data_IF_025206668499
#
_entry.id   IF_025206668499
#
_cell.length_a   1.000
_cell.length_b   1.000
_cell.length_c   1.000
_cell.angle_alpha   90.00
_cell.angle_beta   90.00
_cell.angle_gamma   90.00
#
_symmetry.space_group_name_H-M   'P 1'
#
loop_
_entity.id
_entity.type
_entity.pdbx_description
1 polymer ?
#
# COMPACT_ATOMS: atom_id res chain seq x y z
N UNK A 1 47.18 -20.37 22.10
CA UNK A 1 45.57 -19.95 21.69
C UNK A 1 44.59 -20.85 22.69
N UNK A 2 44.09 -20.81 23.76
CA UNK A 2 43.60 -20.85 24.16
C UNK A 2 42.06 -22.36 24.09
N UNK A 3 42.37 -23.40 23.69
CA UNK A 3 41.25 -24.12 22.89
C UNK A 3 40.11 -23.70 23.50
N UNK A 4 39.74 -22.89 24.37
CA UNK A 4 38.29 -22.05 24.70
C UNK A 4 38.07 -21.11 24.03
N UNK A 5 38.94 -20.31 23.82
CA UNK A 5 38.74 -19.21 22.98
C UNK A 5 38.50 -18.97 22.04
N UNK A 6 39.51 -20.27 20.88
CA UNK A 6 38.84 -20.88 19.81
C UNK A 6 37.46 -21.27 19.63
N UNK A 7 36.74 -21.86 20.61
CA UNK A 7 35.86 -22.91 20.66
C UNK A 7 34.77 -21.60 20.72
N UNK A 8 34.86 -20.63 21.58
CA UNK A 8 33.90 -19.36 21.04
C UNK A 8 34.31 -18.40 20.42
N UNK A 9 35.33 -18.62 19.09
CA UNK A 9 35.34 -17.90 18.29
C UNK A 9 34.63 -18.78 16.74
N UNK A 10 34.67 -19.67 17.00
CA UNK A 10 33.71 -21.04 16.33
C UNK A 10 32.27 -20.79 15.96
N UNK A 11 31.98 -20.46 17.82
CA UNK A 11 30.51 -20.36 17.70
C UNK A 11 29.94 -19.07 17.52
N UNK A 12 30.86 -18.06 17.45
CA UNK A 12 30.44 -16.49 17.03
C UNK A 12 30.52 -16.32 15.55
N UNK A 13 31.40 -17.56 14.32
CA UNK A 13 31.19 -17.49 13.19
C UNK A 13 29.97 -17.70 12.69
N UNK A 14 29.56 -18.97 13.61
CA UNK A 14 27.92 -19.41 12.95
C UNK A 14 26.89 -18.70 12.99
N UNK A 15 26.85 -17.40 14.10
CA UNK A 15 25.81 -16.51 14.21
C UNK A 15 25.69 -15.81 12.46
N UNK A 16 26.71 -15.76 12.26
CA UNK A 16 26.67 -14.89 10.78
C UNK A 16 26.27 -15.28 9.95
N UNK A 17 25.52 -16.64 9.53
CA UNK A 17 25.74 -17.05 8.06
C UNK A 17 23.89 -17.37 8.43
N UNK A 18 22.99 -16.39 9.02
CA UNK A 18 21.74 -16.76 9.14
C UNK A 18 21.08 -15.29 8.83
N UNK A 19 21.73 -14.60 7.84
CA UNK A 19 20.55 -13.42 7.12
C UNK A 19 20.86 -13.98 5.42
N UNK A 20 19.42 -14.69 5.87
CA UNK A 20 18.43 -15.77 4.34
C UNK A 20 17.84 -13.91 3.50
N UNK A 21 19.07 -13.53 2.85
CA UNK A 21 18.55 -12.49 1.78
C UNK A 21 17.46 -12.90 0.84
N UNK A 22 16.31 -12.39 1.40
CA UNK A 22 14.96 -12.36 0.52
C UNK A 22 16.43 -11.49 -0.96
N UNK A 23 16.44 -12.84 -2.05
CA UNK A 23 16.88 -12.28 -2.79
C UNK A 23 15.49 -12.21 -3.82
N UNK A 24 15.57 -10.82 -3.69
CA UNK A 24 14.08 -10.03 -4.82
C UNK A 24 14.63 -10.24 -6.38
N UNK A 25 14.62 -11.35 -6.76
CA UNK A 25 14.49 -11.79 -7.83
C UNK A 25 13.93 -11.18 -9.07
N UNK A 26 14.97 -10.12 -10.00
CA UNK A 26 14.20 -9.53 -10.85
C UNK A 26 13.21 -10.86 -11.87
N UNK A 27 11.57 -10.20 -12.59
CA UNK A 27 10.67 -11.49 -12.60
C UNK A 27 11.19 -11.20 -14.34
N UNK A 28 11.12 -9.77 -14.83
CA UNK A 28 10.93 -9.32 -15.89
C UNK A 28 11.75 -7.65 -15.90
N UNK A 29 12.27 -7.31 -17.31
CA UNK A 29 12.62 -5.69 -17.66
C UNK A 29 12.04 -5.06 -18.45
N UNK A 30 11.42 -4.00 -18.34
CA UNK A 30 10.86 -3.04 -18.76
C UNK A 30 11.53 -2.11 -19.35
N UNK A 31 12.46 -1.41 -20.78
CA UNK A 31 13.21 -0.89 -21.21
C UNK A 31 14.92 -1.57 -20.26
N UNK A 32 14.75 -0.08 -19.45
CA UNK A 32 16.46 -0.32 -18.35
C UNK A 32 15.69 -0.54 -16.56
N UNK A 33 14.38 -0.84 -16.55
CA UNK A 33 13.73 -0.50 -15.54
C UNK A 33 13.52 -2.77 -14.70
N UNK A 34 14.18 -2.56 -13.79
CA UNK A 34 13.74 -4.34 -12.86
C UNK A 34 12.33 -4.16 -12.77
N UNK A 35 11.55 -5.32 -12.78
CA UNK A 35 10.61 -5.57 -12.41
C UNK A 35 10.67 -6.79 -11.22
N UNK A 36 10.66 -6.59 -9.91
CA UNK A 36 10.73 -7.97 -8.85
C UNK A 36 9.83 -8.84 -8.45
N UNK A 37 10.01 -10.31 -8.85
CA UNK A 37 8.99 -11.10 -8.27
C UNK A 37 8.56 -10.93 -7.21
N UNK A 38 8.69 -9.81 -6.03
CA UNK A 38 8.00 -9.89 -4.39
C UNK A 38 6.92 -8.77 -5.13
N UNK A 39 7.33 -7.58 -5.85
CA UNK A 39 6.09 -6.68 -6.47
C UNK A 39 4.99 -7.55 -7.19
N UNK A 40 5.11 -8.51 -8.17
CA UNK A 40 4.56 -9.64 -8.77
C UNK A 40 3.32 -10.11 -7.56
N UNK A 41 4.25 -10.58 -6.79
CA UNK A 41 3.26 -11.68 -5.41
C UNK A 41 2.72 -10.80 -4.61
N UNK A 42 2.80 -9.66 -4.53
CA UNK A 42 2.10 -8.49 -3.63
C UNK A 42 0.97 -8.45 -4.58
N UNK A 43 1.18 -7.96 -5.83
CA UNK A 43 -0.13 -7.63 -6.66
C UNK A 43 -0.63 -8.84 -6.59
N UNK A 44 -0.28 -9.81 -6.96
CA UNK A 44 -1.45 -10.97 -7.49
C UNK A 44 -1.81 -11.24 -6.04
N UNK A 45 -1.32 -11.67 -5.14
CA UNK A 45 -2.48 -11.94 -3.44
C UNK A 45 -3.43 -10.68 -3.20
N UNK A 46 -3.02 -9.73 -3.78
CA UNK A 46 -4.27 -8.36 -3.16
C UNK A 46 -5.20 -8.37 -4.19
N UNK A 47 -4.70 -8.96 -5.26
CA UNK A 47 -6.07 -8.19 -6.35
C UNK A 47 -6.48 -9.71 -6.73
N UNK A 48 -6.43 -10.82 -6.52
CA UNK A 48 -6.88 -11.74 -6.97
C UNK A 48 -8.37 -12.09 -7.17
N UNK A 49 -9.01 -11.82 -5.60
CA UNK A 49 -9.88 -12.12 -5.35
C UNK A 49 -11.11 -11.20 -6.85
N UNK A 50 -10.50 -9.83 -7.25
CA UNK A 50 -10.84 -8.73 -7.78
C UNK A 50 -11.18 -9.27 -9.50
N UNK A 51 -10.15 -10.42 -9.86
CA UNK A 51 -10.38 -10.97 -11.40
C UNK A 51 -11.21 -11.98 -11.22
N UNK A 52 -12.14 -11.46 -12.40
CA UNK A 52 -13.42 -11.81 -13.44
C UNK A 52 -13.10 -13.14 -13.94
N UNK A 53 -12.16 -13.27 -15.12
CA UNK A 53 -11.85 -14.51 -15.65
C UNK A 53 -11.23 -15.47 -15.24
N UNK A 54 -11.76 -16.52 -14.63
CA UNK A 54 -10.94 -17.91 -13.77
C UNK A 54 -9.76 -17.92 -14.66
N UNK A 55 -9.61 -18.18 -16.48
CA UNK A 55 -8.66 -18.33 -16.74
C UNK A 55 -7.41 -17.47 -15.98
N UNK A 56 -7.48 -16.23 -16.04
CA UNK A 56 -6.43 -15.05 -15.45
C UNK A 56 -6.79 -15.42 -13.91
N UNK A 57 -7.01 -16.10 -13.29
CA UNK A 57 -6.96 -16.12 -11.65
C UNK A 57 -5.47 -17.16 -11.41
N UNK A 58 -4.82 -17.96 -12.11
CA UNK A 58 -3.74 -18.83 -12.08
C UNK A 58 -2.48 -18.04 -12.10
N UNK A 59 -1.28 -18.03 -11.72
CA UNK A 59 -0.03 -17.19 -11.93
C UNK A 59 -0.15 -16.72 -13.54
N UNK A 60 0.32 -18.08 -14.00
CA UNK A 60 0.12 -17.95 -15.65
C UNK A 60 -0.38 -16.58 -16.35
N UNK A 61 -1.70 -16.93 -16.08
CA UNK A 61 -2.73 -15.39 -16.48
C UNK A 61 -2.72 -14.50 -16.02
N UNK A 62 -2.26 -14.34 -14.87
CA UNK A 62 -2.19 -12.99 -13.86
C UNK A 62 -1.01 -12.21 -14.26
N UNK A 63 -0.38 -13.05 -14.90
CA UNK A 63 1.15 -12.63 -15.23
C UNK A 63 1.08 -11.74 -16.05
N UNK A 64 0.27 -12.39 -17.50
CA UNK A 64 -0.16 -11.70 -18.18
C UNK A 64 -0.79 -10.17 -17.96
N UNK A 65 -1.75 -10.18 -17.77
CA UNK A 65 -2.37 -9.56 -16.98
C UNK A 65 -1.31 -8.26 -16.16
N UNK A 66 -0.75 -8.84 -15.44
CA UNK A 66 0.32 -7.75 -14.47
C UNK A 66 1.62 -7.22 -15.86
N UNK A 67 2.01 -7.85 -16.60
CA UNK A 67 3.06 -7.33 -17.54
C UNK A 67 1.69 -6.32 -18.50
N UNK A 68 0.77 -6.13 -18.57
CA UNK A 68 0.22 -5.23 -19.66
C UNK A 68 0.08 -4.02 -18.64
N UNK A 69 -0.67 -4.27 -17.51
CA UNK A 69 -0.70 -3.35 -16.41
C UNK A 69 0.56 -2.44 -16.22
N UNK A 70 1.71 -2.89 -16.43
CA UNK A 70 3.40 -2.59 -16.61
C UNK A 70 3.87 -1.85 -17.31
N UNK A 71 2.97 -2.33 -18.92
CA UNK A 71 3.68 -1.41 -19.94
C UNK A 71 2.38 -0.51 -20.28
N UNK A 72 1.66 -0.80 -19.89
CA UNK A 72 0.80 0.90 -19.93
C UNK A 72 1.07 1.99 -18.94
N UNK A 73 1.56 1.48 -17.70
CA UNK A 73 1.63 2.63 -16.66
C UNK A 73 3.22 3.08 -17.24
N UNK A 74 4.60 2.27 -17.67
CA UNK A 74 5.41 2.72 -18.28
C UNK A 74 5.32 3.90 -19.61
N UNK A 75 4.50 3.39 -20.70
CA UNK A 75 4.25 4.48 -21.23
C UNK A 75 3.56 5.38 -20.97
N UNK A 76 2.24 5.60 -19.73
CA UNK A 76 1.86 6.66 -19.23
C UNK A 76 2.84 7.70 -18.73
N UNK A 77 3.72 7.13 -18.03
CA UNK A 77 4.58 8.47 -17.60
C UNK A 77 5.72 8.80 -19.09
N UNK A 78 5.78 7.91 -19.35
CA UNK A 78 6.68 8.13 -20.32
C UNK A 78 5.77 9.35 -21.53
N UNK A 79 4.72 9.47 -21.51
CA UNK A 79 3.30 10.47 -22.49
C UNK A 79 3.82 11.65 -21.32
N UNK A 80 3.88 11.59 -19.61
CA UNK A 80 3.98 12.69 -18.64
C UNK A 80 2.47 12.86 -18.22
N UNK A 81 1.31 11.96 -18.39
CA UNK A 81 0.14 11.59 -18.10
C UNK A 81 -0.52 11.76 -16.57
N UNK A 82 0.79 10.88 -15.63
CA UNK A 82 0.91 11.82 -14.66
C UNK A 82 0.74 13.01 -14.31
N UNK A 83 1.04 14.18 -14.20
CA UNK A 83 1.72 15.40 -14.90
C UNK A 83 0.38 15.92 -15.35
N UNK A 84 -1.07 15.57 -15.38
CA UNK A 84 -1.51 15.84 -16.36
C UNK A 84 -2.80 16.55 -15.19
N UNK A 85 -3.52 17.75 -14.91
CA UNK A 85 -4.09 18.42 -14.16
C UNK A 85 -5.42 17.76 -14.01
N UNK A 86 -6.37 16.60 -14.50
CA UNK A 86 -7.35 16.19 -14.53
C UNK A 86 -6.56 15.20 -13.44
N UNK A 87 -5.59 14.24 -13.74
CA UNK A 87 -5.00 13.40 -12.91
C UNK A 87 -4.78 13.46 -11.95
N UNK A 88 -3.89 14.65 -11.61
CA UNK A 88 -3.71 15.05 -10.44
C UNK A 88 -4.64 15.49 -9.52
N UNK A 89 -5.59 16.23 -9.69
CA UNK A 89 -6.92 16.45 -9.05
C UNK A 89 -8.04 15.43 -8.76
N UNK A 90 -8.01 14.27 -9.52
CA UNK A 90 -8.35 13.01 -9.03
C UNK A 90 -7.49 12.21 -8.10
N UNK A 91 -6.59 12.21 -8.53
CA UNK A 91 -5.48 11.58 -7.58
C UNK A 91 -5.52 12.18 -5.87
N UNK A 92 -5.62 13.25 -5.35
CA UNK A 92 -5.65 14.18 -4.59
C UNK A 92 -7.06 13.72 -3.78
N UNK A 93 -8.15 13.55 -4.85
CA UNK A 93 -9.29 13.73 -3.98
C UNK A 93 -9.64 11.94 -3.54
N UNK A 94 -8.96 10.99 -4.29
CA UNK A 94 -9.01 9.66 -3.72
C UNK A 94 -7.89 9.24 -2.63
N UNK A 95 -6.70 10.04 -2.44
CA UNK A 95 -5.85 10.28 -1.20
C UNK A 95 -6.40 10.89 -0.11
N UNK A 96 -7.61 12.02 -0.68
CA UNK A 96 -8.47 12.38 0.86
C UNK A 96 -9.59 11.56 1.22
N UNK A 97 -9.80 10.98 0.38
CA UNK A 97 -10.92 10.01 0.82
C UNK A 97 -10.22 8.57 1.34
N UNK A 98 -8.88 8.11 1.13
CA UNK A 98 -7.98 7.56 2.41
C UNK A 98 -8.23 7.58 3.51
N UNK A 99 -7.34 8.92 3.62
CA UNK A 99 -6.52 9.81 4.77
C UNK A 99 -7.27 9.93 5.65
N UNK A 100 -9.06 9.63 5.47
CA UNK A 100 -9.96 10.14 6.29
C UNK A 100 -10.42 9.23 7.37
N UNK A 101 -10.27 8.16 6.98
CA UNK A 101 -10.22 6.86 7.52
C UNK A 101 -9.32 6.47 8.35
N UNK A 102 -7.92 7.09 8.47
CA UNK A 102 -6.72 7.07 9.46
C UNK A 102 -6.58 8.29 10.31
N UNK A 103 -7.21 9.41 9.85
CA UNK A 103 -7.14 10.50 10.21
C UNK A 103 -8.32 10.28 11.44
N UNK A 104 -9.42 9.97 11.32
CA UNK A 104 -10.53 10.01 12.36
C UNK A 104 -10.39 9.36 13.11
N UNK A 105 -10.50 9.96 14.50
CA UNK A 105 -10.48 9.36 15.98
C UNK A 105 -11.75 9.39 16.35
N UNK A 106 -12.19 7.78 16.49
CA UNK A 106 -13.59 7.53 16.70
C UNK A 106 -13.89 7.79 18.08
N UNK A 107 -12.88 7.87 18.91
CA UNK A 107 -13.17 8.44 20.29
C UNK A 107 -13.45 9.77 20.24
N UNK A 108 -12.99 10.72 19.44
CA UNK A 108 -12.93 12.17 19.49
C UNK A 108 -14.43 12.32 18.69
N UNK A 109 -14.69 11.18 17.48
CA UNK A 109 -16.27 11.08 17.33
C UNK A 109 -17.26 10.99 18.14
N UNK A 110 -17.07 9.62 18.64
CA UNK A 110 -18.08 9.77 19.93
C UNK A 110 -18.15 10.53 20.55
N UNK A 111 -17.28 11.63 21.19
CA UNK A 111 -17.90 12.18 21.93
C UNK A 111 -18.27 13.64 21.68
N UNK A 112 -18.21 14.31 19.96
CA UNK A 112 -18.89 15.34 19.22
C UNK A 112 -20.25 14.76 19.59
N UNK A 113 -20.72 13.26 18.91
CA UNK A 113 -21.65 12.91 18.94
C UNK A 113 -22.63 12.91 20.35
N UNK A 114 -22.33 12.89 21.15
CA UNK A 114 -22.87 12.92 22.82
C UNK A 114 -23.30 14.27 23.09
N UNK A 115 -22.31 15.11 22.69
CA UNK A 115 -22.30 16.34 23.14
C UNK A 115 -23.33 16.93 22.10
N UNK A 116 -23.09 16.59 20.37
CA UNK A 116 -24.05 17.38 20.01
C UNK A 116 -25.39 16.40 20.07
N UNK A 117 -26.09 15.12 20.90
CA UNK A 117 -27.44 14.49 21.15
C UNK A 117 -27.97 15.60 22.50
N UNK A 118 -26.67 15.65 23.30
CA UNK A 118 -27.05 16.19 23.97
C UNK A 118 -27.57 17.95 24.47
N UNK A 119 -26.96 18.68 23.43
CA UNK A 119 -27.31 20.21 23.03
C UNK A 119 -28.34 19.84 22.09
N UNK A 120 -29.22 19.50 21.40
CA UNK A 120 -30.26 19.09 20.77
C UNK A 120 -31.19 18.41 21.88
N UNK A 121 -31.34 18.33 22.96
CA UNK A 121 -32.42 18.02 24.02
C UNK A 121 -33.09 18.99 24.30
N UNK A 122 -32.14 20.42 24.28
CA UNK A 122 -32.89 21.69 24.46
C UNK A 122 -32.99 22.38 23.56
N UNK A 123 -34.40 22.90 23.17
CA UNK A 123 -34.95 23.95 22.52
C UNK A 123 -34.68 25.33 23.07
N UNK A 124 -34.11 26.07 22.46
CA UNK A 124 -33.94 27.44 22.37
C UNK A 124 -34.85 28.49 21.37
N UNK A 125 -36.00 29.06 22.66
CA UNK A 125 -36.73 30.36 21.81
C UNK A 125 -36.25 31.62 21.98
N UNK A 126 -35.58 32.43 20.98
CA UNK A 126 -34.69 33.48 21.19
C UNK A 126 -35.47 34.62 20.09
N UNK A 127 -36.34 35.57 20.65
CA UNK A 127 -36.71 36.68 19.93
C UNK A 127 -35.61 37.52 19.72
N UNK A 128 -35.48 38.37 18.41
CA UNK A 128 -34.90 39.09 17.80
C UNK A 128 -35.56 40.32 17.66
N UNK A 129 -34.86 41.90 18.27
CA UNK A 129 -35.26 42.92 18.89
C UNK A 129 -34.43 43.91 18.04
N UNK A 130 -34.99 44.44 16.42
CA UNK A 130 -34.10 45.15 15.78
C UNK A 130 -33.83 46.53 15.92
#
# INVERSE_FOLDING_TARGET
MNKRKLLLLLLLATYFTGISQNKNNVLLTIDTKPVYSSEFKQVFNKNLDLVIDESQKNVDGYLDLFIDYKLKVTEAYAQNLDKNEMYIKEFEKYEDQLSKKYIFDKRIASQLINEAYERGKDEINADHIL
#
